data_IF_731240561635
#
_entry.id   IF_731240561635
#
_cell.length_a   1.000
_cell.length_b   1.000
_cell.length_c   1.000
_cell.angle_alpha   90.00
_cell.angle_beta   90.00
_cell.angle_gamma   90.00
#
_symmetry.space_group_name_H-M   'P 1'
#
loop_
_entity.id
_entity.type
_entity.pdbx_description
1 polymer ?
#
# COMPACT_ATOMS: atom_id res chain seq x y z
N UNK A 1 28.43 -13.04 -42.26
CA UNK A 1 27.25 -13.77 -41.84
C UNK A 1 26.42 -13.00 -41.05
N UNK A 2 25.06 -13.45 -41.14
CA UNK A 2 24.06 -12.30 -40.41
C UNK A 2 24.55 -12.43 -38.86
N UNK A 3 24.76 -11.25 -38.22
CA UNK A 3 24.69 -11.49 -36.76
C UNK A 3 23.03 -11.11 -35.95
N UNK A 4 22.70 -12.41 -35.40
CA UNK A 4 21.86 -12.67 -34.42
C UNK A 4 21.62 -11.06 -34.39
N UNK A 5 20.53 -10.49 -33.65
CA UNK A 5 20.01 -9.48 -33.41
C UNK A 5 20.04 -9.50 -31.71
N UNK A 6 20.38 -8.46 -30.53
CA UNK A 6 20.48 -8.39 -29.43
C UNK A 6 19.17 -9.30 -28.97
N UNK A 7 19.02 -10.28 -28.67
CA UNK A 7 17.34 -10.63 -27.83
C UNK A 7 17.89 -11.06 -26.46
N UNK A 8 16.64 -10.79 -25.65
CA UNK A 8 16.60 -11.63 -24.29
C UNK A 8 17.05 -12.87 -24.10
N UNK A 9 16.87 -13.83 -25.28
CA UNK A 9 17.58 -15.05 -25.03
C UNK A 9 19.12 -15.09 -24.51
N UNK A 10 19.74 -14.08 -25.59
CA UNK A 10 21.13 -13.84 -25.90
C UNK A 10 21.71 -13.49 -24.25
N UNK A 11 20.99 -12.50 -23.71
CA UNK A 11 21.51 -11.70 -22.53
C UNK A 11 21.35 -12.87 -21.69
N UNK A 12 19.48 -13.39 -21.10
CA UNK A 12 19.53 -14.36 -20.35
C UNK A 12 20.72 -15.43 -20.36
N UNK A 13 21.18 -15.68 -21.33
CA UNK A 13 22.60 -17.28 -21.43
C UNK A 13 23.56 -16.89 -20.86
N UNK A 14 23.77 -15.18 -20.66
CA UNK A 14 25.14 -14.66 -20.50
C UNK A 14 24.86 -14.12 -19.18
N UNK A 15 23.52 -13.96 -18.61
CA UNK A 15 23.60 -13.87 -17.32
C UNK A 15 23.57 -14.86 -16.55
N UNK A 16 22.76 -16.63 -16.86
CA UNK A 16 22.93 -17.69 -16.22
C UNK A 16 24.24 -17.84 -16.26
N UNK A 17 25.24 -17.40 -16.57
CA UNK A 17 26.46 -17.71 -16.48
C UNK A 17 27.74 -17.17 -15.74
N UNK A 18 27.07 -16.11 -15.11
CA UNK A 18 27.68 -15.06 -13.99
C UNK A 18 27.66 -16.05 -12.40
N UNK A 19 28.50 -16.04 -11.62
CA UNK A 19 28.63 -16.06 -10.30
C UNK A 19 28.08 -14.74 -9.25
N UNK A 20 27.49 -15.21 -8.64
CA UNK A 20 27.27 -14.51 -7.40
C UNK A 20 27.63 -13.03 -7.21
N UNK A 21 29.06 -13.14 -7.42
CA UNK A 21 29.71 -11.27 -7.26
C UNK A 21 29.83 -10.74 -8.84
N UNK A 22 29.52 -11.41 -9.86
CA UNK A 22 29.40 -11.31 -11.08
C UNK A 22 28.05 -10.65 -11.31
N UNK A 23 27.10 -11.26 -10.58
CA UNK A 23 25.23 -10.58 -10.68
C UNK A 23 25.25 -10.18 -10.12
N UNK A 24 25.76 -9.57 -8.91
CA UNK A 24 25.96 -8.12 -7.90
C UNK A 24 26.81 -6.59 -8.32
N UNK A 25 28.07 -7.43 -9.44
CA UNK A 25 28.51 -6.12 -10.24
C UNK A 25 27.72 -5.94 -11.11
N UNK A 26 26.76 -6.33 -12.19
CA UNK A 26 26.12 -6.39 -13.20
C UNK A 26 24.84 -5.38 -12.23
N UNK A 27 24.10 -5.69 -11.27
CA UNK A 27 23.14 -5.16 -11.25
C UNK A 27 23.64 -3.66 -10.17
N UNK A 28 24.36 -3.60 -9.77
CA UNK A 28 25.31 -2.06 -9.63
C UNK A 28 25.66 -1.40 -10.66
N UNK A 29 26.08 -1.58 -11.78
CA UNK A 29 26.53 -1.08 -12.89
C UNK A 29 24.99 -0.88 -13.38
N UNK A 30 23.68 -1.58 -13.64
CA UNK A 30 22.58 -0.89 -13.90
C UNK A 30 21.87 -0.03 -13.01
N UNK A 31 22.29 -0.17 -11.40
CA UNK A 31 22.04 1.00 -10.29
C UNK A 31 22.25 2.15 -10.92
N UNK A 32 23.69 2.06 -11.07
CA UNK A 32 24.79 3.79 -11.88
C UNK A 32 24.21 4.41 -12.78
N UNK A 33 23.87 2.97 -13.57
CA UNK A 33 23.22 3.74 -15.07
C UNK A 33 22.10 4.92 -15.63
N UNK A 34 20.92 4.48 -14.58
CA UNK A 34 19.64 5.51 -14.55
C UNK A 34 19.20 5.67 -13.44
N UNK A 35 18.59 6.98 -12.77
CA UNK A 35 17.76 6.93 -11.57
C UNK A 35 16.66 6.15 -11.84
N UNK A 36 15.84 5.91 -12.54
CA UNK A 36 15.07 4.83 -12.78
C UNK A 36 14.92 3.46 -12.59
N UNK A 37 16.44 3.02 -12.55
CA UNK A 37 16.81 2.07 -11.69
C UNK A 37 17.53 2.11 -10.84
N UNK A 38 17.96 3.08 -9.82
CA UNK A 38 17.65 3.20 -8.49
C UNK A 38 16.28 2.60 -7.99
N UNK A 39 15.33 3.68 -8.79
CA UNK A 39 14.06 3.77 -7.82
C UNK A 39 13.51 2.25 -7.87
N UNK A 40 13.46 1.41 -9.16
CA UNK A 40 13.37 0.22 -9.40
C UNK A 40 13.68 -0.51 -8.05
N UNK A 41 15.24 -0.35 -7.95
CA UNK A 41 15.78 -1.23 -7.16
C UNK A 41 15.46 -1.00 -5.77
N UNK A 42 15.61 0.20 -5.48
CA UNK A 42 15.31 0.90 -3.88
C UNK A 42 13.67 0.34 -3.60
N UNK A 43 12.54 0.13 -4.85
CA UNK A 43 11.15 -0.67 -4.07
C UNK A 43 11.57 -1.90 -4.02
N UNK A 44 12.21 -2.41 -4.89
CA UNK A 44 12.51 -4.21 -5.18
C UNK A 44 13.33 -4.72 -3.48
N UNK A 45 14.01 -3.74 -3.00
CA UNK A 45 14.80 -4.58 -2.37
C UNK A 45 14.55 -4.06 -1.16
N UNK A 46 13.64 -2.80 -1.01
CA UNK A 46 13.34 -1.81 0.24
C UNK A 46 13.93 -1.22 0.94
N UNK A 47 15.30 -0.43 0.14
CA UNK A 47 16.39 -0.01 0.37
C UNK A 47 15.85 1.56 0.22
N UNK A 48 15.89 2.79 0.95
CA UNK A 48 16.02 3.91 0.72
C UNK A 48 14.61 4.47 1.33
N UNK A 49 14.97 5.85 2.00
CA UNK A 49 13.04 5.95 2.65
C UNK A 49 12.30 5.89 2.20
N UNK A 50 11.47 5.34 2.76
CA UNK A 50 10.17 4.44 2.56
C UNK A 50 9.16 5.01 1.45
N UNK A 51 9.62 3.99 0.34
CA UNK A 51 8.48 3.97 -0.90
C UNK A 51 7.22 4.30 -0.83
N UNK A 52 6.70 4.19 0.35
CA UNK A 52 5.15 4.48 0.56
C UNK A 52 4.99 5.84 0.45
N UNK A 53 5.83 6.24 1.62
CA UNK A 53 6.01 7.90 1.89
C UNK A 53 4.91 8.63 0.61
N UNK A 54 5.73 9.19 -0.62
CA UNK A 54 4.70 10.28 -1.75
C UNK A 54 3.12 9.52 -1.72
N UNK A 55 3.00 8.03 -2.12
CA UNK A 55 1.23 7.78 -1.76
C UNK A 55 0.92 7.59 -0.55
N UNK A 56 1.47 7.57 0.76
CA UNK A 56 0.78 7.95 2.06
C UNK A 56 0.29 9.48 1.86
N UNK A 57 1.54 10.63 1.38
CA UNK A 57 1.64 11.73 1.79
C UNK A 57 0.22 12.56 0.80
N UNK A 58 -0.15 11.86 -0.44
CA UNK A 58 -1.06 11.82 -1.47
C UNK A 58 -2.78 11.29 -0.75
N UNK A 59 -2.77 10.01 -0.22
CA UNK A 59 -3.63 9.49 0.62
C UNK A 59 -4.53 10.59 1.97
N UNK A 60 -3.49 10.80 2.76
CA UNK A 60 -3.56 11.87 3.79
C UNK A 60 -4.14 13.39 3.35
N UNK A 61 -3.56 13.86 2.34
CA UNK A 61 -3.92 15.36 1.85
C UNK A 61 -5.38 15.23 1.48
N UNK A 62 -5.69 14.03 0.62
CA UNK A 62 -7.16 13.96 0.10
C UNK A 62 -8.51 13.08 1.04
N UNK A 63 -7.79 12.42 2.21
CA UNK A 63 -8.82 11.91 3.39
C UNK A 63 -8.73 12.98 4.44
N UNK A 64 -7.99 13.77 4.72
CA UNK A 64 -7.44 14.42 6.07
C UNK A 64 -7.44 15.64 5.43
N UNK A 65 -8.20 16.39 4.85
CA UNK A 65 -7.61 17.62 4.26
C UNK A 65 -7.58 18.47 5.68
N UNK A 66 -6.76 19.59 5.06
CA UNK A 66 -6.94 20.90 6.56
C UNK A 66 -8.48 21.97 5.98
N UNK A 67 -9.22 21.33 7.54
CA UNK A 67 -10.43 22.26 7.23
C UNK A 67 -10.12 23.85 7.43
N UNK A 68 -9.72 24.17 7.73
CA UNK A 68 -9.14 25.38 8.09
C UNK A 68 -8.69 26.11 6.66
N UNK A 69 -8.28 24.87 5.50
CA UNK A 69 -7.63 25.70 4.47
C UNK A 69 -8.69 26.09 3.14
N UNK A 70 -10.03 25.17 3.42
CA UNK A 70 -11.26 25.08 2.64
C UNK A 70 -10.86 23.89 2.12
N UNK A 71 -9.98 22.96 2.08
CA UNK A 71 -9.66 21.82 1.03
C UNK A 71 -10.81 20.77 0.96
N UNK A 72 -11.36 20.32 -0.12
CA UNK A 72 -11.80 19.25 -0.60
C UNK A 72 -11.23 18.02 -0.21
N UNK A 73 -12.54 16.94 0.69
CA UNK A 73 -12.32 16.10 0.50
C UNK A 73 -12.31 15.05 -0.80
N UNK A 74 -11.36 14.19 -1.20
CA UNK A 74 -11.79 12.86 -2.38
C UNK A 74 -11.05 11.47 -1.99
N UNK A 75 -12.05 10.95 -1.45
CA UNK A 75 -12.23 9.14 -1.46
C UNK A 75 -11.69 8.83 -2.82
N UNK A 76 -11.91 9.29 -3.92
CA UNK A 76 -11.79 9.01 -5.33
C UNK A 76 -9.66 9.18 -5.78
N UNK A 77 -9.47 10.25 -5.10
CA UNK A 77 -7.84 10.45 -5.35
C UNK A 77 -7.39 9.75 -4.68
N UNK A 78 -7.34 9.70 -3.44
CA UNK A 78 -7.07 8.79 -1.94
C UNK A 78 -6.71 7.31 -2.70
N UNK A 79 -7.94 6.90 -3.48
CA UNK A 79 -7.73 5.47 -4.00
C UNK A 79 -7.01 5.47 -5.29
N UNK A 80 -6.88 6.13 -6.05
CA UNK A 80 -5.85 6.95 -7.29
C UNK A 80 -4.78 6.06 -6.87
N UNK A 81 -4.08 6.59 -5.40
CA UNK A 81 -2.75 6.90 -5.30
C UNK A 81 -2.06 5.55 -4.73
N UNK A 82 -3.51 4.26 -3.83
CA UNK A 82 -3.27 2.97 -4.35
C UNK A 82 -2.87 2.47 -5.30
N UNK A 83 -3.78 2.45 -6.28
CA UNK A 83 -4.29 1.76 -7.66
C UNK A 83 -2.83 2.27 -8.35
N UNK A 84 -2.25 3.25 -8.30
CA UNK A 84 -0.81 3.70 -8.72
C UNK A 84 0.63 3.39 -8.63
N UNK A 85 -0.02 2.82 -7.48
CA UNK A 85 1.23 2.13 -6.58
C UNK A 85 1.14 0.67 -7.18
N UNK A 86 0.23 0.34 -6.72
CA UNK A 86 -0.19 -1.14 -7.77
C UNK A 86 -0.13 -1.45 -8.53
N UNK A 87 0.24 -0.51 -9.63
CA UNK A 87 1.02 -0.19 -11.12
C UNK A 87 1.85 -0.40 -11.38
N UNK A 88 2.76 0.66 -10.44
CA UNK A 88 4.45 0.79 -10.43
C UNK A 88 5.48 -0.20 -9.73
N UNK A 89 4.84 -1.05 -8.61
CA UNK A 89 5.29 -2.23 -7.89
C UNK A 89 4.17 -3.18 -7.80
N UNK A 90 3.33 -3.10 -6.71
CA UNK A 90 2.26 -3.66 -6.44
C UNK A 90 2.65 -4.64 -5.85
N UNK A 91 3.67 -4.38 -4.69
CA UNK A 91 4.32 -5.55 -3.95
C UNK A 91 3.07 -5.65 -2.62
N UNK A 92 2.58 -6.82 -2.04
CA UNK A 92 1.73 -7.46 -1.61
C UNK A 92 1.38 -6.57 -0.29
N UNK A 93 3.09 -6.62 0.39
CA UNK A 93 3.17 -5.53 1.69
C UNK A 93 2.81 -3.96 1.63
N UNK A 94 3.42 -3.68 0.64
CA UNK A 94 2.72 -2.03 0.53
C UNK A 94 1.24 -2.02 0.05
N UNK A 95 0.81 -2.70 -0.98
CA UNK A 95 -0.41 -2.55 -0.67
C UNK A 95 -1.38 -2.63 0.35
N UNK A 96 -0.95 -3.81 1.08
CA UNK A 96 -1.32 -3.66 2.35
C UNK A 96 -1.10 -2.57 3.35
N UNK A 97 -0.02 -1.87 3.56
CA UNK A 97 0.63 -0.93 4.14
C UNK A 97 -0.20 0.15 3.88
N UNK A 98 -0.38 0.26 3.14
CA UNK A 98 -1.00 1.85 2.22
C UNK A 98 -3.00 1.77 2.22
N UNK A 99 -3.26 0.26 1.81
CA UNK A 99 -4.81 0.06 2.61
C UNK A 99 -4.82 0.22 3.90
N UNK A 100 -4.19 -0.36 4.48
CA UNK A 100 -4.47 -0.06 6.63
C UNK A 100 -4.00 1.70 6.47
N UNK A 101 -3.03 2.52 6.09
CA UNK A 101 -3.44 3.87 6.45
C UNK A 101 -4.00 4.73 5.93
N UNK A 102 -4.93 3.95 4.67
CA UNK A 102 -6.00 4.72 4.32
C UNK A 102 -7.57 4.87 4.93
N UNK A 103 -7.31 3.62 6.07
CA UNK A 103 -8.57 3.53 6.72
C UNK A 103 -7.84 3.76 8.34
N UNK A 104 -6.56 3.88 8.59
CA UNK A 104 -6.44 4.86 9.90
C UNK A 104 -6.40 6.32 9.85
N UNK A 105 -6.28 7.26 8.16
CA UNK A 105 -6.78 8.29 8.14
C UNK A 105 -7.87 8.59 8.39
N UNK A 106 -8.55 7.76 7.28
CA UNK A 106 -9.95 7.88 7.09
C UNK A 106 -10.89 8.31 9.03
N UNK A 107 -10.39 7.11 9.65
CA UNK A 107 -11.25 7.12 10.90
C UNK A 107 -10.70 8.19 11.58
N UNK A 108 -9.27 8.38 11.63
CA UNK A 108 -8.56 9.31 12.40
C UNK A 108 -9.57 10.86 12.30
N UNK A 109 -9.47 11.61 10.77
CA UNK A 109 -10.25 11.96 10.42
C UNK A 109 -11.84 12.38 10.90
N UNK A 110 -12.17 10.98 10.95
CA UNK A 110 -14.00 11.47 10.87
C UNK A 110 -14.17 11.47 12.44
N UNK A 111 -13.16 10.65 13.48
CA UNK A 111 -13.60 11.31 15.18
C UNK A 111 -12.83 12.78 14.98
N UNK A 112 -11.86 13.27 14.58
CA UNK A 112 -11.82 14.74 15.34
C UNK A 112 -12.50 15.47 14.52
N UNK A 113 -12.60 15.43 13.11
CA UNK A 113 -14.26 16.38 12.91
C UNK A 113 -15.36 15.98 13.10
N UNK A 114 -15.69 14.97 13.37
CA UNK A 114 -17.71 14.48 13.76
C UNK A 114 -17.52 14.28 11.88
N UNK A 115 -17.19 14.07 11.25
CA UNK A 115 -17.84 13.58 9.87
C UNK A 115 -19.36 12.85 9.97
N UNK A 116 -20.06 13.57 9.26
CA UNK A 116 -21.23 12.69 8.97
C UNK A 116 -21.59 12.49 7.44
N UNK A 117 -20.87 11.79 6.79
CA UNK A 117 -21.02 11.37 5.69
C UNK A 117 -21.26 9.88 5.31
N UNK A 118 -22.28 9.61 4.80
CA UNK A 118 -22.49 8.25 5.07
C UNK A 118 -21.10 7.50 3.47
N UNK A 119 -21.19 8.50 2.49
CA UNK A 119 -20.55 7.45 1.07
C UNK A 119 -19.25 7.54 1.62
N UNK A 120 -18.47 8.36 2.25
CA UNK A 120 -17.28 8.61 2.94
C UNK A 120 -17.02 7.06 4.18
N UNK A 121 -17.87 7.26 4.75
CA UNK A 121 -18.00 5.47 5.43
C UNK A 121 -18.07 4.35 4.66
N UNK A 122 -18.73 4.22 4.13
CA UNK A 122 -18.67 3.11 2.95
C UNK A 122 -17.41 2.82 2.24
N UNK A 123 -16.73 4.22 1.67
CA UNK A 123 -15.66 4.18 1.18
C UNK A 123 -14.41 3.27 2.23
N UNK A 124 -14.69 3.53 3.41
CA UNK A 124 -13.86 3.15 4.49
C UNK A 124 -13.83 1.80 5.07
N UNK A 125 -15.36 1.50 4.88
CA UNK A 125 -15.50 0.12 5.47
C UNK A 125 -15.64 -1.09 4.18
N UNK A 126 -15.54 -0.20 2.82
CA UNK A 126 -14.74 -1.19 1.59
C UNK A 126 -13.16 -1.41 1.80
N UNK A 127 -12.67 -0.33 1.85
CA UNK A 127 -11.16 -0.56 1.85
C UNK A 127 -10.54 -1.08 3.19
N UNK A 128 -11.00 -1.05 4.01
CA UNK A 128 -11.24 -2.03 5.19
C UNK A 128 -11.25 -3.49 5.19
N UNK A 129 -12.30 -3.75 4.44
CA UNK A 129 -12.53 -5.44 3.78
C UNK A 129 -11.07 -5.74 2.96
N UNK A 130 -10.88 -4.71 1.87
CA UNK A 130 -9.52 -4.82 1.60
C UNK A 130 -8.46 -5.09 1.93
N UNK A 131 -8.12 -4.19 2.87
CA UNK A 131 -6.99 -4.31 3.75
C UNK A 131 -6.72 -5.96 4.48
N UNK A 132 -8.36 -6.23 4.90
CA UNK A 132 -8.24 -7.54 5.28
C UNK A 132 -7.75 -8.68 4.51
N UNK A 133 -8.26 -8.66 3.51
CA UNK A 133 -7.77 -9.60 2.28
C UNK A 133 -6.57 -9.49 1.90
N UNK A 134 -6.42 -7.99 1.95
CA UNK A 134 -4.64 -8.04 1.34
C UNK A 134 -3.32 -8.72 2.93
N UNK A 135 -4.04 -8.60 4.06
CA UNK A 135 -3.33 -9.06 4.85
C UNK A 135 -3.12 -10.51 4.78
N UNK A 136 -4.24 -10.89 4.66
CA UNK A 136 -4.30 -12.06 5.26
C UNK A 136 -3.28 -13.11 3.88
N UNK A 137 -2.72 -12.54 2.66
CA UNK A 137 -2.22 -12.90 2.02
C UNK A 137 -0.79 -12.99 2.37
N UNK A 138 -0.05 -12.00 3.77
CA UNK A 138 1.02 -11.87 4.16
C UNK A 138 1.92 -12.48 4.89
N UNK A 139 2.63 -12.74 5.31
CA UNK A 139 3.82 -13.93 6.59
C UNK A 139 3.13 -13.29 7.13
N UNK A 140 3.10 -14.28 8.57
CA UNK A 140 2.50 -14.45 10.04
C UNK A 140 3.37 -12.89 10.50
N UNK A 141 4.20 -12.86 10.47
CA UNK A 141 5.05 -11.49 11.26
C UNK A 141 4.30 -10.08 10.38
N UNK A 142 4.54 -10.27 9.30
CA UNK A 142 3.56 -8.57 8.64
C UNK A 142 2.41 -8.43 8.69
N UNK A 143 1.86 -10.01 8.82
CA UNK A 143 0.14 -9.91 9.25
C UNK A 143 0.04 -9.28 10.68
N UNK A 144 0.64 -9.86 11.49
CA UNK A 144 0.52 -9.04 13.23
C UNK A 144 0.24 -7.96 13.04
N UNK A 145 1.53 -7.48 12.62
CA UNK A 145 1.40 -5.74 12.78
C UNK A 145 0.19 -4.64 11.79
N UNK A 146 -0.15 -5.24 10.87
CA UNK A 146 -1.20 -4.99 10.07
C UNK A 146 -2.35 -4.85 10.82
N UNK A 147 -2.45 -6.15 11.50
CA UNK A 147 -4.01 -6.36 11.80
C UNK A 147 -4.13 -5.52 13.13
N UNK A 148 -2.85 -5.34 14.05
CA UNK A 148 -3.34 -4.56 15.33
C UNK A 148 -3.62 -3.10 15.24
N UNK A 149 -3.06 -2.42 14.11
CA UNK A 149 -3.67 -1.41 13.33
C UNK A 149 -4.83 -1.45 12.88
N UNK A 150 -5.12 -2.38 12.17
CA UNK A 150 -6.66 -2.00 11.89
C UNK A 150 -7.55 -2.67 13.03
N UNK A 151 -7.27 -3.09 14.18
CA UNK A 151 -8.51 -3.06 15.29
C UNK A 151 -8.27 -1.91 15.98
N UNK A 152 -6.97 -0.82 15.67
CA UNK A 152 -7.13 -0.19 16.46
C UNK A 152 -8.33 1.22 15.77
N UNK A 153 -7.98 1.00 14.30
CA UNK A 153 -9.42 1.88 13.52
C UNK A 153 -10.62 1.21 13.51
N UNK A 154 -11.04 0.06 14.02
CA UNK A 154 -12.29 -0.41 14.25
C UNK A 154 -12.56 0.21 15.60
N UNK A 155 -11.57 0.41 16.85
CA UNK A 155 -12.20 1.05 18.02
C UNK A 155 -12.20 2.38 18.19
N UNK A 156 -11.48 3.05 17.30
CA UNK A 156 -11.31 4.89 16.95
C UNK A 156 -13.37 4.60 16.04
N UNK A 157 -13.68 3.71 15.36
CA UNK A 157 -14.70 3.85 14.34
C UNK A 157 -15.83 3.98 15.52
N UNK A 158 -15.75 3.45 17.07
CA UNK A 158 -16.98 3.70 17.80
C UNK A 158 -17.44 4.53 17.82
N UNK A 159 -16.64 5.65 17.75
CA UNK A 159 -17.21 6.95 17.78
C UNK A 159 -17.62 7.81 16.84
N UNK A 160 -17.96 6.82 15.88
CA UNK A 160 -18.24 7.99 14.69
C UNK A 160 -19.77 7.93 14.57
N UNK A 161 -20.82 6.57 15.28
CA UNK A 161 -22.18 6.35 14.97
C UNK A 161 -22.33 6.25 13.75
N UNK A 162 -23.29 6.05 13.09
CA UNK A 162 -23.86 5.17 11.88
C UNK A 162 -23.67 3.31 11.65
N UNK A 163 -23.08 3.06 12.67
CA UNK A 163 -23.10 1.72 12.46
C UNK A 163 -21.44 1.01 11.92
N UNK A 164 -20.83 1.70 11.91
CA UNK A 164 -19.83 1.82 11.49
C UNK A 164 -18.87 0.65 11.97
N UNK A 165 -19.06 0.76 13.62
CA UNK A 165 -17.94 -0.51 14.25
C UNK A 165 -18.44 -1.48 14.23
N UNK A 166 -20.12 -1.97 14.46
CA UNK A 166 -20.76 -3.04 13.83
C UNK A 166 -20.60 -3.69 12.29
N UNK A 167 -20.57 -2.86 11.40
CA UNK A 167 -19.91 -3.37 10.23
C UNK A 167 -18.78 -4.39 10.31
N UNK A 168 -17.91 -3.40 10.66
CA UNK A 168 -16.24 -3.68 10.65
C UNK A 168 -16.05 -4.80 11.42
N UNK A 169 -16.93 -5.38 12.64
CA UNK A 169 -16.91 -6.47 13.50
C UNK A 169 -17.48 -7.65 12.52
N UNK A 170 -18.28 -7.24 11.91
CA UNK A 170 -19.11 -8.48 10.86
C UNK A 170 -17.90 -8.82 10.06
N UNK A 171 -17.39 -7.53 9.43
CA UNK A 171 -15.81 -7.77 8.29
C UNK A 171 -15.02 -8.81 8.54
N UNK A 172 -14.64 -8.23 10.43
CA UNK A 172 -13.46 -8.96 10.67
C UNK A 172 -13.84 -10.69 10.91
N UNK A 173 -14.91 -10.69 11.48
CA UNK A 173 -16.13 -11.96 11.86
C UNK A 173 -15.82 -13.12 10.40
N UNK A 174 -15.91 -12.27 9.08
CA UNK A 174 -16.09 -13.18 8.02
C UNK A 174 -14.43 -13.30 7.64
N UNK A 175 -13.54 -12.70 7.66
CA UNK A 175 -12.39 -12.65 7.44
C UNK A 175 -11.35 -13.82 8.73
N UNK A 176 -11.99 -13.91 9.97
CA UNK A 176 -11.60 -14.98 10.90
C UNK A 176 -12.17 -16.33 11.45
N UNK A 177 -12.25 -17.49 10.98
CA UNK A 177 -11.07 -18.13 11.77
C UNK A 177 -11.90 -17.55 13.31
N UNK A 178 -11.93 -18.57 13.68
CA UNK A 178 -13.17 -19.11 14.43
C UNK A 178 -12.01 -20.20 15.37
N UNK A 179 -11.27 -19.71 16.07
CA UNK A 179 -10.26 -20.38 17.24
C UNK A 179 -8.64 -19.96 17.18
#
# INVERSE_FOLDING_TARGET
MRQKEPSWSCVKAKLASLDRPGLISLIQALYSASKDNQAFLHARCGVGDDVLKPYKATINRWLSPDVFKNQDVSVAKAKQAISAYKKAIGASHGLAELMVFFCERAAVFSDEVGLQDEAYFDALLRMFAQALRAIATLSQEQRCALWNRLDAVRQVSQNFGYGVAEEMDVLLAEQGLDS
#
